data_IF_332966394808
#
_entry.id   IF_332966394808
#
_cell.length_a   1.000
_cell.length_b   1.000
_cell.length_c   1.000
_cell.angle_alpha   90.00
_cell.angle_beta   90.00
_cell.angle_gamma   90.00
#
_symmetry.space_group_name_H-M   'P 1'
#
loop_
_entity.id
_entity.type
_entity.pdbx_description
1 polymer ?
#
# COMPACT_ATOMS: atom_id res chain seq x y z
N UNK A 1 15.36 36.68 26.18
CA UNK A 1 13.58 36.29 25.61
C UNK A 1 13.24 36.16 24.49
N UNK A 2 13.64 37.00 23.28
CA UNK A 2 13.98 36.72 21.60
C UNK A 2 14.48 35.55 21.41
N UNK A 3 15.47 35.10 21.64
CA UNK A 3 16.29 33.54 20.81
C UNK A 3 15.20 32.40 21.61
N UNK A 4 14.47 32.56 22.72
CA UNK A 4 13.66 31.60 23.61
C UNK A 4 12.74 31.45 22.52
N UNK A 5 11.61 32.73 22.39
CA UNK A 5 10.50 32.74 21.64
C UNK A 5 10.70 31.74 19.94
N UNK A 6 11.89 32.37 19.33
CA UNK A 6 12.65 31.68 18.00
C UNK A 6 12.18 30.17 18.04
N UNK A 7 13.35 29.46 19.28
CA UNK A 7 13.13 28.45 19.46
C UNK A 7 11.98 27.44 19.51
N UNK A 8 10.81 27.99 19.95
CA UNK A 8 9.49 27.38 20.46
C UNK A 8 8.69 27.78 19.00
N UNK A 9 9.00 28.31 18.37
CA UNK A 9 8.38 28.68 17.22
C UNK A 9 8.46 27.79 16.35
N UNK A 10 10.03 27.55 16.00
CA UNK A 10 10.68 26.48 15.24
C UNK A 10 10.23 25.12 15.42
N UNK A 11 9.86 24.91 17.01
CA UNK A 11 9.55 23.48 17.17
C UNK A 11 8.45 23.56 17.36
N UNK A 12 7.60 24.45 17.13
CA UNK A 12 6.19 24.23 16.98
C UNK A 12 5.64 23.58 15.10
N UNK A 13 6.62 24.48 14.43
CA UNK A 13 6.70 24.23 12.77
C UNK A 13 7.14 22.77 12.48
N UNK A 14 8.01 22.25 13.35
CA UNK A 14 8.46 21.02 12.83
C UNK A 14 7.83 19.67 13.40
N UNK A 15 6.81 20.20 14.88
CA UNK A 15 6.20 19.21 14.87
C UNK A 15 4.64 19.18 13.94
N UNK A 16 4.71 20.44 13.16
CA UNK A 16 3.23 20.74 11.92
C UNK A 16 3.83 19.82 10.98
N UNK A 17 4.90 19.70 10.61
CA UNK A 17 5.17 19.21 9.46
C UNK A 17 5.53 17.46 10.07
N UNK A 18 5.59 16.82 10.62
CA UNK A 18 5.92 15.46 10.82
C UNK A 18 5.04 14.26 10.21
N UNK A 19 3.49 15.23 9.84
CA UNK A 19 2.66 14.19 9.19
C UNK A 19 1.88 14.47 7.73
N UNK A 20 3.07 14.70 7.08
CA UNK A 20 3.01 14.70 5.10
C UNK A 20 3.15 13.56 4.54
N UNK A 21 3.41 12.43 4.71
CA UNK A 21 4.04 11.51 4.39
C UNK A 21 2.86 10.48 4.13
N UNK A 22 1.81 10.77 3.32
CA UNK A 22 0.87 10.04 2.44
C UNK A 22 1.48 8.49 3.01
N UNK A 23 0.69 7.24 2.90
CA UNK A 23 1.08 6.22 3.19
C UNK A 23 1.67 5.35 1.66
N UNK A 24 2.61 4.94 1.66
CA UNK A 24 3.22 4.03 0.21
C UNK A 24 3.00 3.08 0.49
N UNK A 25 2.83 2.33 -0.53
CA UNK A 25 2.70 1.18 -1.54
C UNK A 25 3.43 0.70 -2.54
N UNK A 26 3.48 -0.81 -2.05
CA UNK A 26 4.47 -1.15 -3.49
C UNK A 26 3.40 -1.18 -5.13
N UNK A 27 3.44 -1.02 -5.82
CA UNK A 27 3.21 -1.10 -6.98
C UNK A 27 3.18 -2.57 -7.73
N UNK A 28 2.60 -3.58 -8.32
CA UNK A 28 3.18 -4.10 -9.37
C UNK A 28 1.87 -4.79 -10.10
N UNK A 29 1.85 -5.10 -11.40
CA UNK A 29 0.99 -5.51 -12.08
C UNK A 29 0.79 -6.75 -12.20
N UNK A 30 1.83 -7.40 -11.89
CA UNK A 30 2.13 -9.40 -12.25
C UNK A 30 3.06 -9.64 -11.79
N UNK A 31 3.24 -10.43 -10.89
CA UNK A 31 4.03 -11.22 -10.22
C UNK A 31 4.60 -12.65 -10.59
N UNK A 32 5.36 -12.89 -10.55
CA UNK A 32 5.52 -14.82 -10.55
C UNK A 32 6.40 -15.09 -9.56
N UNK A 33 5.49 -15.85 -8.47
CA UNK A 33 6.15 -15.84 -7.38
C UNK A 33 6.20 -14.60 -6.65
N UNK A 34 7.53 -14.69 -5.82
CA UNK A 34 7.89 -13.77 -5.31
C UNK A 34 8.50 -12.02 -5.65
N UNK A 35 8.64 -12.25 -7.66
CA UNK A 35 9.41 -11.25 -8.38
C UNK A 35 8.09 -10.07 -8.79
N UNK A 36 7.91 -9.23 -8.90
CA UNK A 36 7.57 -8.58 -10.08
C UNK A 36 8.08 -8.65 -11.24
N UNK A 37 7.32 -8.81 -12.47
CA UNK A 37 7.59 -9.14 -13.51
C UNK A 37 6.62 -7.79 -14.46
N UNK A 38 6.27 -7.17 -14.34
CA UNK A 38 5.61 -6.01 -14.95
C UNK A 38 4.74 -4.94 -13.60
N UNK A 39 5.39 -3.72 -13.71
CA UNK A 39 4.77 -2.17 -13.38
C UNK A 39 5.55 -2.55 -11.79
N UNK A 40 6.48 -2.67 -12.22
CA UNK A 40 7.15 -2.54 -10.41
C UNK A 40 7.30 -0.94 -10.11
N UNK A 41 6.94 -0.83 -8.76
CA UNK A 41 6.88 0.63 -8.45
C UNK A 41 6.46 0.93 -7.07
N UNK A 42 6.19 2.40 -7.09
CA UNK A 42 5.30 2.87 -5.59
C UNK A 42 4.42 3.64 -5.63
N UNK A 43 3.22 3.87 -5.06
CA UNK A 43 2.19 4.55 -5.38
C UNK A 43 2.23 5.53 -3.58
N UNK A 44 1.78 6.56 -3.55
CA UNK A 44 1.13 7.23 -2.02
C UNK A 44 -0.20 7.04 -2.86
N UNK A 45 -1.04 7.02 -1.44
CA UNK A 45 -2.12 6.49 -1.25
C UNK A 45 -2.87 8.05 -1.07
N UNK A 46 -4.12 7.74 -1.48
CA UNK A 46 -4.84 9.14 -1.17
C UNK A 46 -5.91 8.77 -0.31
N UNK A 47 -7.01 10.05 -0.35
CA UNK A 47 -7.83 9.65 0.47
C UNK A 47 -8.80 8.14 0.19
N UNK A 48 -9.25 7.71 1.19
CA UNK A 48 -9.64 6.14 1.05
C UNK A 48 -9.18 5.27 0.71
N UNK A 49 -7.67 5.45 0.17
CA UNK A 49 -7.46 4.44 -0.47
C UNK A 49 -5.87 3.77 0.72
N UNK A 50 -5.86 2.57 0.62
CA UNK A 50 -5.11 1.54 1.26
C UNK A 50 -3.72 0.69 0.31
N UNK A 51 -3.12 0.34 1.16
CA UNK A 51 -2.31 -0.94 -0.03
C UNK A 51 -3.24 -2.27 0.19
N UNK A 52 -2.95 -2.41 -1.31
CA UNK A 52 -3.76 -3.85 -1.52
C UNK A 52 -2.86 -4.45 -1.89
N UNK A 53 -2.99 -5.60 -1.97
CA UNK A 53 -2.82 -7.45 -2.59
C UNK A 53 -3.68 -7.98 -3.49
N UNK A 54 -3.92 -8.52 -4.44
CA UNK A 54 -4.85 -9.46 -5.19
C UNK A 54 -3.95 -10.29 -5.54
N UNK A 55 -4.40 -11.35 -4.95
CA UNK A 55 -3.64 -12.78 -4.86
C UNK A 55 -4.81 -13.49 -5.99
N UNK A 56 -4.39 -14.47 -7.10
CA UNK A 56 -5.02 -15.30 -7.87
C UNK A 56 -4.31 -16.52 -8.01
N UNK A 57 -5.49 -17.63 -7.74
CA UNK A 57 -5.11 -19.41 -7.05
C UNK A 57 -5.58 -19.69 -8.60
N UNK A 58 -5.00 -21.26 -8.75
CA UNK A 58 -5.93 -22.30 -9.66
C UNK A 58 -5.46 -23.57 -8.41
N UNK A 59 -6.77 -23.97 -8.00
CA UNK A 59 -6.72 -24.72 -7.01
C UNK A 59 -5.50 -24.34 -5.52
N UNK A 60 -4.92 -24.67 -5.57
CA UNK A 60 -3.45 -24.34 -4.33
C UNK A 60 -2.21 -23.79 -4.87
N UNK A 61 -2.26 -23.79 -6.57
CA UNK A 61 -1.45 -22.98 -6.95
C UNK A 61 -1.52 -20.98 -7.06
N UNK A 62 -1.07 -21.15 -6.69
CA UNK A 62 -0.57 -19.28 -6.68
C UNK A 62 -0.50 -18.89 -7.99
N UNK A 63 -1.06 -18.17 -8.98
CA UNK A 63 -1.18 -17.97 -10.45
C UNK A 63 0.02 -16.78 -10.43
N UNK A 64 -0.74 -15.59 -10.11
CA UNK A 64 -0.13 -14.22 -9.71
C UNK A 64 -0.69 -13.16 -8.65
N UNK A 65 -0.08 -12.11 -8.64
CA UNK A 65 -0.85 -11.14 -7.80
C UNK A 65 -0.46 -9.76 -8.04
N UNK A 66 -1.51 -9.19 -7.82
CA UNK A 66 -1.26 -7.46 -8.36
C UNK A 66 -1.52 -6.91 -6.86
N UNK A 67 -0.56 -5.78 -6.98
CA UNK A 67 -0.28 -4.81 -5.74
C UNK A 67 -0.66 -3.36 -5.81
N UNK A 68 -1.45 -2.59 -5.14
CA UNK A 68 -1.50 -0.66 -5.45
C UNK A 68 -2.06 -0.26 -4.36
N UNK A 69 -2.25 0.62 -4.69
CA UNK A 69 -2.56 1.74 -3.91
C UNK A 69 -4.54 1.37 -4.31
N UNK A 70 -5.42 1.05 -3.68
CA UNK A 70 -6.85 0.51 -3.77
C UNK A 70 -8.03 1.33 -2.61
N UNK A 71 -8.54 2.16 -3.84
CA UNK A 71 -9.42 3.09 -3.61
C UNK A 71 -10.55 2.25 -2.61
N UNK A 72 -11.09 2.20 -0.95
CA UNK A 72 -11.93 1.61 -0.62
C UNK A 72 -11.88 -0.08 -0.73
N UNK A 73 -10.60 -0.15 -0.15
CA UNK A 73 -10.04 -1.87 -0.07
C UNK A 73 -11.12 -2.41 1.00
N UNK A 74 -10.90 -3.58 0.66
CA UNK A 74 -12.06 -4.59 1.60
C UNK A 74 -11.40 -5.74 1.50
N UNK A 75 -11.31 -6.35 2.35
CA UNK A 75 -11.09 -7.88 2.22
C UNK A 75 -11.59 -9.06 1.61
N UNK A 76 -11.88 -9.55 0.91
CA UNK A 76 -12.70 -10.55 0.00
C UNK A 76 -11.95 -11.67 -0.85
N UNK A 77 -12.74 -12.46 -0.79
CA UNK A 77 -12.64 -13.44 -1.54
C UNK A 77 -13.83 -13.84 -2.46
N UNK A 78 -13.38 -14.23 -3.55
CA UNK A 78 -14.14 -14.74 -4.95
C UNK A 78 -13.94 -15.81 -5.88
N UNK A 79 -14.56 -16.59 -6.12
CA UNK A 79 -14.68 -17.65 -7.16
C UNK A 79 -15.06 -17.49 -8.32
N UNK A 80 -14.23 -17.66 -9.89
CA UNK A 80 -15.03 -17.86 -10.54
C UNK A 80 -13.89 -18.71 -11.61
N UNK A 81 -14.87 -19.44 -12.77
CA UNK A 81 -14.10 -20.87 -13.54
C UNK A 81 -12.63 -20.93 -12.64
N UNK A 82 -12.72 -21.59 -11.48
CA UNK A 82 -11.90 -22.41 -10.92
C UNK A 82 -10.72 -21.70 -10.71
N UNK A 83 -10.82 -19.81 -10.38
CA UNK A 83 -10.33 -18.83 -10.43
C UNK A 83 -10.52 -18.33 -9.20
N UNK A 84 -9.92 -18.80 -8.02
CA UNK A 84 -10.05 -17.74 -6.53
C UNK A 84 -9.05 -16.86 -6.65
N UNK A 85 -9.92 -15.72 -6.03
CA UNK A 85 -9.72 -13.96 -6.27
C UNK A 85 -9.27 -14.00 -4.64
N UNK A 86 -8.20 -13.65 -4.38
CA UNK A 86 -8.24 -13.09 -2.85
C UNK A 86 -7.90 -11.74 -2.86
N UNK A 87 -8.45 -10.65 -2.03
CA UNK A 87 -8.00 -9.27 -2.02
C UNK A 87 -7.85 -8.95 -0.50
N UNK A 88 -6.35 -8.83 -0.09
CA UNK A 88 -6.04 -8.20 1.27
C UNK A 88 -5.65 -6.42 1.31
N UNK A 89 -5.96 -6.01 2.25
CA UNK A 89 -5.98 -4.52 2.48
C UNK A 89 -4.89 -4.45 3.48
N UNK A 90 -4.26 -3.53 3.98
CA UNK A 90 -3.34 -3.02 5.28
C UNK A 90 -3.00 -1.56 4.72
N UNK A 91 -2.47 -0.68 5.96
CA UNK A 91 -2.61 0.27 6.26
C UNK A 91 -1.25 1.05 6.83
N UNK A 92 -0.14 0.26 6.72
CA UNK A 92 1.39 0.28 7.03
C UNK A 92 2.19 0.64 5.21
N UNK A 93 3.05 1.49 5.66
CA UNK A 93 4.12 1.81 4.94
C UNK A 93 4.71 0.53 4.04
N UNK A 94 4.59 0.43 2.56
CA UNK A 94 4.97 -0.97 2.12
C UNK A 94 4.71 -2.33 2.32
N UNK A 95 3.39 -2.18 3.26
CA UNK A 95 2.97 -3.42 3.84
C UNK A 95 2.42 -4.43 2.50
N UNK A 96 1.88 -3.93 1.55
CA UNK A 96 1.99 -5.25 0.47
C UNK A 96 3.14 -5.63 -0.31
N UNK A 97 3.70 -6.28 0.40
CA UNK A 97 4.75 -7.26 -0.28
C UNK A 97 4.55 -8.28 -0.99
N UNK A 98 5.61 -8.77 -1.97
CA UNK A 98 5.91 -9.52 -2.77
C UNK A 98 6.23 -11.26 -2.19
#
# INVERSE_FOLDING_TARGET
>A
MRKMNTLLLVSLFLLYLQEVTGLRCNTCMYTEGWKCMAGQGTCIAKENELCSTTAYFRGEKHMYSTHMCKHKCREEESYKKDLLRVTLCCDKNFCNVF
#
